data_IF_995696347838
#
_entry.id   IF_995696347838
#
_cell.length_a   1.000
_cell.length_b   1.000
_cell.length_c   1.000
_cell.angle_alpha   90.00
_cell.angle_beta   90.00
_cell.angle_gamma   90.00
#
_symmetry.space_group_name_H-M   'P 1'
#
loop_
_entity.id
_entity.type
_entity.pdbx_description
1 polymer ?
#
# COMPACT_ATOMS: atom_id res chain seq x y z
N UNK A 1 -18.23 4.38 15.36
CA UNK A 1 -17.86 3.32 15.90
C UNK A 1 -16.45 3.14 15.17
N UNK A 2 -15.32 2.36 15.75
CA UNK A 2 -14.10 2.20 14.65
C UNK A 2 -14.01 0.85 14.37
N UNK A 3 -13.95 0.49 13.28
CA UNK A 3 -14.34 -0.72 12.45
C UNK A 3 -13.19 -0.95 11.36
N UNK A 4 -12.77 -1.86 10.84
CA UNK A 4 -11.68 -2.41 9.96
C UNK A 4 -12.51 -3.59 9.28
N UNK A 5 -12.24 -4.08 8.10
CA UNK A 5 -12.33 -5.08 7.40
C UNK A 5 -11.47 -5.89 6.83
N UNK A 6 -10.51 -6.65 6.30
CA UNK A 6 -10.35 -7.47 6.01
C UNK A 6 -10.71 -8.64 4.96
N UNK A 7 -10.19 -8.94 3.42
CA UNK A 7 -10.40 -10.21 2.94
C UNK A 7 -9.01 -10.06 1.97
N UNK A 8 -8.99 -11.37 2.30
CA UNK A 8 -7.68 -12.13 2.10
C UNK A 8 -8.18 -13.15 0.59
N UNK A 9 -8.53 -12.64 -0.71
CA UNK A 9 -8.26 -14.22 -1.76
C UNK A 9 -9.63 -13.99 -2.21
N UNK A 10 -10.88 -13.17 -2.38
CA UNK A 10 -11.86 -13.16 -2.15
C UNK A 10 -12.53 -13.63 -0.82
N UNK A 11 -12.09 -13.59 0.14
CA UNK A 11 -12.69 -14.62 1.53
C UNK A 11 -11.79 -13.66 2.79
N UNK A 12 -13.68 -13.21 3.19
CA UNK A 12 -14.01 -12.57 4.36
C UNK A 12 -13.21 -12.89 5.69
N UNK A 13 -12.43 -12.30 6.91
CA UNK A 13 -11.48 -12.72 7.80
C UNK A 13 -12.74 -12.25 8.75
N UNK A 14 -12.86 -13.27 9.78
CA UNK A 14 -13.54 -12.81 10.95
C UNK A 14 -12.84 -12.11 11.97
N UNK A 15 -11.24 -12.04 11.77
CA UNK A 15 -10.78 -11.29 13.37
C UNK A 15 -10.65 -10.06 12.85
N UNK A 16 -10.70 -8.80 13.73
CA UNK A 16 -10.63 -7.52 13.53
C UNK A 16 -8.86 -7.37 12.85
N UNK A 17 -8.80 -7.17 11.76
CA UNK A 17 -7.18 -6.71 11.33
C UNK A 17 -6.55 -5.64 12.34
N UNK A 18 -7.39 -4.58 12.53
CA UNK A 18 -6.91 -3.72 13.64
C UNK A 18 -6.73 -2.32 12.46
N UNK A 19 -6.34 -1.38 12.38
CA UNK A 19 -5.97 -0.51 11.62
C UNK A 19 -5.06 -0.08 10.68
N UNK A 20 -4.95 0.29 9.32
CA UNK A 20 -4.29 -0.23 8.31
C UNK A 20 -2.33 0.20 8.25
N UNK A 21 -2.41 0.71 9.36
CA UNK A 21 -0.86 0.79 9.57
C UNK A 21 -0.48 -0.53 10.51
N UNK A 22 -0.97 -0.66 11.45
CA UNK A 22 -1.11 -1.82 12.43
C UNK A 22 -1.12 -2.97 11.43
N UNK A 23 -1.84 -3.04 10.78
CA UNK A 23 -1.91 -4.29 9.96
C UNK A 23 -0.74 -4.54 8.95
N UNK A 24 -0.20 -3.36 8.35
CA UNK A 24 1.00 -3.65 7.54
C UNK A 24 2.28 -3.93 8.27
N UNK A 25 2.25 -3.53 9.54
CA UNK A 25 3.31 -3.48 10.45
C UNK A 25 3.62 -4.75 10.66
N UNK A 26 2.64 -5.49 11.18
CA UNK A 26 2.38 -6.89 11.36
C UNK A 26 2.76 -8.08 10.10
N UNK A 27 2.67 -7.41 8.81
CA UNK A 27 3.02 -7.96 7.60
C UNK A 27 4.12 -8.41 7.35
N UNK A 28 4.29 -9.25 6.32
CA UNK A 28 5.70 -9.73 5.34
C UNK A 28 6.56 -8.16 4.81
N UNK A 29 7.29 -8.80 4.42
CA UNK A 29 7.84 -7.64 3.10
C UNK A 29 7.00 -7.37 2.22
N UNK A 30 6.45 -6.41 1.73
CA UNK A 30 5.58 -6.68 0.17
C UNK A 30 5.66 -5.43 -0.27
N UNK A 31 4.65 -5.14 -1.34
CA UNK A 31 3.80 -4.05 -1.55
C UNK A 31 2.38 -3.49 -1.21
N UNK A 32 2.57 -2.11 -1.23
CA UNK A 32 0.85 -1.69 -0.98
C UNK A 32 0.41 -0.80 -1.69
N UNK A 33 -0.96 -0.10 -1.71
CA UNK A 33 -1.31 0.72 -2.28
C UNK A 33 -2.64 1.18 -1.32
N UNK A 34 -2.80 2.33 -1.53
CA UNK A 34 -4.22 2.99 -0.20
C UNK A 34 -4.92 4.14 -0.90
N UNK A 35 -5.91 3.63 -1.05
CA UNK A 35 -7.12 4.84 -1.79
C UNK A 35 -7.97 5.46 -0.68
N UNK A 36 -8.81 6.49 -0.92
CA UNK A 36 -10.26 6.45 -0.41
C UNK A 36 -11.13 6.39 -1.28
N UNK A 37 -12.51 6.38 -0.56
CA UNK A 37 -13.76 7.17 -1.16
C UNK A 37 -13.77 8.29 -1.04
N UNK A 38 -15.45 8.90 -2.34
CA UNK A 38 -15.75 10.18 -1.73
C UNK A 38 -17.42 9.87 -2.18
N UNK A 39 -17.79 11.21 -1.79
CA UNK A 39 -19.27 11.17 -2.11
C UNK A 39 -20.19 10.36 -1.49
N UNK A 40 -20.17 10.33 -0.08
CA UNK A 40 -20.42 9.74 1.19
C UNK A 40 -20.59 7.69 0.43
N UNK A 41 -19.25 7.66 0.43
CA UNK A 41 -18.31 6.71 -0.19
C UNK A 41 -19.12 5.80 -1.74
N UNK A 42 -19.91 6.60 -1.99
CA UNK A 42 -20.26 5.98 -3.49
C UNK A 42 -19.38 5.68 -4.55
N UNK A 43 -18.43 6.36 -4.10
CA UNK A 43 -17.23 6.16 -4.99
C UNK A 43 -15.54 6.36 -4.82
N UNK A 44 -15.03 5.38 -5.92
CA UNK A 44 -13.56 5.00 -5.35
C UNK A 44 -12.87 6.19 -5.98
N UNK A 45 -12.04 6.72 -5.33
CA UNK A 45 -10.85 7.74 -6.01
C UNK A 45 -9.83 7.01 -6.86
N UNK A 46 -9.71 7.11 -7.60
CA UNK A 46 -8.58 6.43 -8.99
C UNK A 46 -8.53 5.16 -8.87
N UNK A 47 -9.16 4.41 -8.31
CA UNK A 47 -8.66 2.90 -7.93
C UNK A 47 -7.70 2.40 -9.12
N UNK A 48 -7.79 2.59 -10.59
CA UNK A 48 -7.10 1.82 -11.58
C UNK A 48 -5.75 2.70 -10.95
N UNK A 49 -5.55 3.96 -10.94
CA UNK A 49 -3.87 4.24 -10.93
C UNK A 49 -3.04 3.63 -9.73
N UNK A 50 -4.12 3.35 -8.86
CA UNK A 50 -3.44 2.98 -7.40
C UNK A 50 -3.35 1.56 -7.96
N UNK A 51 -3.88 0.53 -8.41
CA UNK A 51 -3.64 -0.83 -9.46
C UNK A 51 -2.44 -0.64 -10.00
N UNK A 52 -2.38 -0.01 -10.90
CA UNK A 52 -1.35 0.50 -11.89
C UNK A 52 0.40 0.97 -10.59
N UNK A 53 -0.38 1.68 -9.73
CA UNK A 53 1.60 2.20 -8.98
C UNK A 53 1.43 0.69 -8.16
N UNK A 54 0.13 0.16 -7.33
CA UNK A 54 0.24 -1.22 -6.75
C UNK A 54 1.58 -2.31 -7.76
N UNK A 55 1.02 -2.74 -8.96
CA UNK A 55 1.90 -3.11 -10.03
C UNK A 55 3.66 -2.82 -10.16
N UNK A 56 3.24 -1.30 -10.28
CA UNK A 56 4.89 -0.92 -10.52
C UNK A 56 5.72 -1.04 -9.35
N UNK A 57 5.04 -1.30 -8.19
CA UNK A 57 5.82 -0.96 -6.51
C UNK A 57 6.06 -2.74 -6.87
N UNK A 58 5.64 -3.86 -6.95
CA UNK A 58 5.71 -5.34 -7.08
C UNK A 58 6.81 -5.52 -8.28
N UNK A 59 6.92 -4.59 -9.68
CA UNK A 59 8.05 -4.85 -10.43
C UNK A 59 9.17 -4.52 -10.16
N UNK A 60 8.75 -3.25 -9.36
CA UNK A 60 10.54 -2.85 -9.22
C UNK A 60 11.09 -3.67 -7.69
N UNK A 61 10.54 -4.24 -6.88
CA UNK A 61 10.42 -4.99 -6.06
C UNK A 61 11.03 -6.45 -6.61
N UNK A 62 10.12 -7.11 -7.45
CA UNK A 62 10.92 -8.27 -8.43
C UNK A 62 11.99 -8.01 -8.82
N UNK A 63 12.35 -6.46 -9.17
CA UNK A 63 13.64 -6.12 -9.71
C UNK A 63 14.77 -5.98 -8.47
N UNK A 64 14.60 -5.67 -7.75
CA UNK A 64 15.64 -5.45 -6.70
C UNK A 64 15.99 -6.95 -6.04
N UNK A 65 14.96 -7.74 -6.08
CA UNK A 65 14.51 -8.97 -5.14
C UNK A 65 13.91 -9.73 -6.08
N UNK A 66 14.59 -10.73 -7.16
CA UNK A 66 14.04 -11.48 -7.76
C UNK A 66 13.23 -12.67 -7.44
N UNK A 67 13.96 -13.40 -6.10
CA UNK A 67 13.18 -14.67 -5.84
C UNK A 67 11.27 -13.89 -4.74
N UNK A 68 11.76 -13.05 -4.72
CA UNK A 68 10.67 -11.73 -3.95
C UNK A 68 9.15 -12.21 -4.35
N UNK A 69 8.32 -12.36 -4.99
CA UNK A 69 7.47 -12.84 -6.05
C UNK A 69 7.24 -14.64 -6.42
N UNK A 70 6.47 -14.79 -6.40
CA UNK A 70 6.55 -16.14 -7.32
C UNK A 70 6.04 -15.82 -8.44
N UNK A 71 5.99 -14.71 -8.98
CA UNK A 71 5.51 -14.08 -10.59
C UNK A 71 6.80 -13.03 -10.85
N UNK A 72 7.06 -13.40 -12.14
CA UNK A 72 8.25 -12.53 -12.45
C UNK A 72 7.23 -11.37 -13.15
N UNK A 73 7.05 -10.68 -12.68
CA UNK A 73 5.74 -9.26 -13.27
C UNK A 73 6.87 -9.07 -14.87
N UNK A 74 7.48 -8.77 -15.36
CA UNK A 74 8.62 -8.14 -16.55
C UNK A 74 7.84 -9.27 -17.39
N UNK A 75 7.47 -10.80 -17.08
CA UNK A 75 7.30 -11.94 -18.29
C UNK A 75 6.20 -12.32 -18.23
N UNK A 76 4.52 -10.77 -17.26
CA UNK A 76 3.63 -11.25 -17.46
C UNK A 76 2.91 -10.49 -18.40
N UNK A 77 2.47 -10.43 -19.47
CA UNK A 77 2.04 -9.76 -20.65
C UNK A 77 0.26 -9.11 -19.33
N UNK A 78 0.48 -8.03 -19.45
CA UNK A 78 -0.70 -7.41 -18.78
C UNK A 78 -1.38 -8.22 -17.11
N UNK A 79 0.25 -7.62 -16.60
CA UNK A 79 0.18 -8.05 -14.91
C UNK A 79 -0.83 -7.17 -14.67
N UNK A 80 -0.78 -5.45 -14.91
CA UNK A 80 -2.27 -4.80 -14.23
C UNK A 80 -3.43 -5.35 -14.04
N UNK A 81 -3.59 -6.14 -15.82
CA UNK A 81 -5.04 -6.34 -15.52
C UNK A 81 -5.02 -8.04 -14.97
N UNK A 82 -4.65 -8.54 -14.69
CA UNK A 82 -4.32 -9.53 -13.93
C UNK A 82 -4.48 -9.68 -12.32
N UNK A 83 -3.62 -8.22 -11.76
CA UNK A 83 -3.39 -7.73 -10.62
C UNK A 83 -5.09 -7.45 -10.44
N UNK A 84 -5.64 -6.85 -11.46
CA UNK A 84 -6.87 -6.05 -11.33
C UNK A 84 -8.08 -7.05 -11.13
N UNK A 85 -7.81 -8.11 -11.74
CA UNK A 85 -8.94 -9.24 -11.43
C UNK A 85 -8.70 -9.90 -10.03
N UNK A 86 -7.49 -9.84 -9.76
CA UNK A 86 -7.10 -10.83 -8.17
C UNK A 86 -7.91 -9.74 -7.02
N UNK A 87 -7.19 -8.87 -7.21
CA UNK A 87 -8.14 -7.75 -6.26
C UNK A 87 -9.67 -7.16 -6.46
N UNK A 88 -10.13 -7.33 -7.63
CA UNK A 88 -11.80 -7.19 -7.51
C UNK A 88 -12.20 -7.87 -6.99
N UNK A 89 -12.69 -8.90 -6.77
CA UNK A 89 -13.39 -10.08 -5.76
C UNK A 89 -13.28 -9.80 -4.40
N UNK A 90 -11.78 -9.70 -3.91
CA UNK A 90 -11.67 -9.17 -2.85
C UNK A 90 -12.25 -7.84 -2.37
N UNK A 91 -12.13 -6.71 -3.26
CA UNK A 91 -12.97 -5.58 -3.32
C UNK A 91 -14.13 -5.59 -2.61
N UNK A 92 -15.03 -5.98 -3.34
CA UNK A 92 -16.17 -6.41 -3.83
C UNK A 92 -16.69 -6.84 -2.69
N UNK A 93 -16.54 -7.63 -2.13
CA UNK A 93 -16.89 -8.59 -0.24
C UNK A 93 -16.34 -7.30 0.29
N UNK A 94 -15.14 -7.01 -0.01
CA UNK A 94 -15.05 -5.91 1.59
C UNK A 94 -15.98 -4.73 1.27
N UNK A 95 -16.40 -4.29 0.18
CA UNK A 95 -17.14 -3.00 -0.30
C UNK A 95 -18.18 -3.30 0.75
N UNK A 96 -19.10 -4.40 0.41
CA UNK A 96 -20.32 -4.99 0.22
C UNK A 96 -20.76 -4.91 2.23
N UNK A 97 -19.41 -5.86 2.87
CA UNK A 97 -19.40 -5.29 4.16
C UNK A 97 -18.78 -3.89 5.00
N UNK A 98 -18.22 -3.09 4.23
CA UNK A 98 -18.11 -1.92 5.20
C UNK A 98 -18.98 -0.87 4.78
N UNK A 99 -19.87 -1.12 4.07
CA UNK A 99 -21.01 -0.09 3.95
C UNK A 99 -22.20 -0.81 4.61
N UNK A 100 -22.49 -1.78 4.73
CA UNK A 100 -23.13 -2.44 5.92
C UNK A 100 -22.62 -1.77 7.55
N UNK A 101 -21.39 -1.56 7.84
CA UNK A 101 -21.22 -1.03 8.85
C UNK A 101 -20.70 0.42 8.99
N UNK A 102 -20.46 0.80 8.25
CA UNK A 102 -20.28 2.38 8.10
C UNK A 102 -21.26 3.30 8.40
N UNK A 103 -21.23 4.27 9.44
CA UNK A 103 -22.43 5.26 9.46
C UNK A 103 -22.48 6.39 8.06
N UNK A 104 -23.61 6.96 7.83
CA UNK A 104 -24.02 8.12 6.91
C UNK A 104 -22.73 9.21 7.18
N UNK A 105 -22.70 9.69 6.02
CA UNK A 105 -20.94 10.67 6.21
C UNK A 105 -19.77 9.90 6.09
N UNK A 106 -19.71 8.81 6.74
CA UNK A 106 -18.06 8.19 6.91
C UNK A 106 -18.12 7.78 5.73
N UNK A 107 -16.70 8.39 4.91
CA UNK A 107 -15.83 7.66 3.70
C UNK A 107 -15.17 6.41 4.23
N UNK A 108 -14.24 5.94 3.08
CA UNK A 108 -13.55 4.69 3.33
C UNK A 108 -12.34 4.83 3.05
N UNK A 109 -11.36 4.31 3.73
CA UNK A 109 -9.70 4.09 3.22
C UNK A 109 -9.59 2.63 3.00
N UNK A 110 -9.08 2.44 1.77
CA UNK A 110 -9.45 0.78 1.03
C UNK A 110 -7.78 1.01 1.02
N UNK A 111 -7.25 -0.07 1.49
CA UNK A 111 -5.82 -0.36 0.98
C UNK A 111 -5.85 -1.95 0.54
N UNK A 112 -4.85 -2.03 -0.45
CA UNK A 112 -4.70 -3.29 -0.74
C UNK A 112 -2.74 -3.89 -0.96
N UNK A 113 -2.96 -4.92 -0.58
CA UNK A 113 -1.38 -5.19 -0.06
C UNK A 113 -1.09 -6.23 -0.67
N UNK A 114 -0.11 -6.91 -1.14
CA UNK A 114 0.71 -8.23 -1.65
C UNK A 114 1.93 -8.41 -0.79
N UNK A 115 2.11 -9.55 -0.25
CA UNK A 115 3.10 -9.84 0.51
C UNK A 115 4.12 -10.66 -0.66
N UNK A 116 5.42 -10.32 -0.59
CA UNK A 116 6.57 -10.24 -1.21
C UNK A 116 6.90 -12.00 -0.35
N UNK A 117 7.43 -13.05 -0.61
CA UNK A 117 8.47 -13.87 -0.09
C UNK A 117 10.05 -13.78 -0.34
N UNK A 118 10.31 -12.08 0.43
CA UNK A 118 11.41 -11.52 0.29
C UNK A 118 12.33 -11.61 1.30
N UNK A 119 11.91 -12.52 2.29
CA UNK A 119 12.97 -12.96 3.62
C UNK A 119 13.65 -14.60 2.84
N UNK A 120 12.66 -15.43 1.72
CA UNK A 120 13.18 -16.73 1.26
C UNK A 120 14.15 -16.43 0.17
N UNK A 121 14.83 -15.49 0.03
CA UNK A 121 16.10 -15.01 -0.73
C UNK A 121 17.43 -15.23 -0.06
N UNK A 122 17.56 -16.27 0.91
CA UNK A 122 19.13 -16.58 1.38
C UNK A 122 19.57 -16.87 -0.05
N UNK A 123 21.32 -16.65 -0.27
CA UNK A 123 22.10 -16.49 -0.98
C UNK A 123 22.28 -18.25 -2.08
N UNK A 124 21.26 -19.04 -1.68
CA UNK A 124 21.31 -20.28 -2.64
C UNK A 124 20.12 -20.85 -3.57
N UNK A 125 19.60 -19.83 -4.14
CA UNK A 125 18.34 -20.17 -5.01
C UNK A 125 18.33 -19.47 -5.68
N UNK A 126 19.35 -18.88 -6.69
CA UNK A 126 19.38 -17.67 -7.68
C UNK A 126 19.38 -18.58 -9.02
N UNK A 127 19.36 -20.37 -8.82
CA UNK A 127 19.14 -20.91 -10.30
C UNK A 127 17.63 -21.49 -10.52
N UNK A 128 16.68 -20.92 -10.10
CA UNK A 128 15.24 -21.84 -10.32
C UNK A 128 14.17 -20.66 -10.20
N UNK A 129 14.42 -19.54 -10.78
CA UNK A 129 12.78 -18.49 -11.12
C UNK A 129 12.63 -19.69 -12.26
N UNK A 130 11.84 -21.02 -11.81
CA UNK A 130 10.60 -21.59 -12.17
C UNK A 130 9.84 -20.13 -13.19
N UNK A 131 10.12 -20.37 -14.74
CA UNK A 131 9.13 -19.35 -15.50
C UNK A 131 7.92 -20.25 -15.64
N UNK A 132 6.86 -19.59 -15.20
CA UNK A 132 5.22 -20.08 -15.27
C UNK A 132 4.90 -20.43 -16.57
N UNK A 133 5.34 -21.14 -17.54
CA UNK A 133 4.99 -21.70 -18.64
C UNK A 133 3.68 -22.08 -18.68
N UNK A 134 2.90 -22.51 -17.87
CA UNK A 134 1.58 -22.57 -18.05
C UNK A 134 0.82 -22.13 -17.08
N UNK A 135 0.23 -21.34 -16.86
CA UNK A 135 -0.89 -20.53 -16.03
C UNK A 135 -1.94 -21.36 -16.43
N UNK A 136 -2.17 -22.74 -16.06
CA UNK A 136 -3.45 -23.50 -15.96
C UNK A 136 -4.75 -22.39 -15.29
N UNK A 137 -5.72 -21.89 -15.31
CA UNK A 137 -6.24 -20.98 -14.68
C UNK A 137 -7.39 -21.93 -13.63
N UNK A 138 -7.10 -22.68 -13.26
CA UNK A 138 -7.89 -23.83 -12.36
C UNK A 138 -7.27 -24.19 -11.14
N UNK A 139 -5.99 -24.29 -11.38
CA UNK A 139 -4.97 -24.32 -9.92
C UNK A 139 -4.56 -23.19 -9.35
N UNK A 140 -4.62 -22.97 -8.27
CA UNK A 140 -4.67 -21.57 -6.94
C UNK A 140 -3.17 -21.32 -6.61
N UNK A 141 -1.81 -21.37 -7.78
CA UNK A 141 -0.77 -21.00 -7.23
C UNK A 141 -0.79 -19.03 -7.89
N UNK A 142 -1.50 -18.71 -7.26
CA UNK A 142 -1.78 -17.09 -7.43
C UNK A 142 -1.14 -16.47 -6.49
N UNK A 143 -0.74 -15.13 -6.54
CA UNK A 143 -0.33 -14.15 -5.82
C UNK A 143 -1.57 -14.36 -4.57
N UNK A 144 -0.60 -13.98 -3.34
CA UNK A 144 -1.64 -13.73 -2.37
C UNK A 144 -2.12 -12.04 -2.32
N UNK A 145 -3.23 -11.68 -1.72
CA UNK A 145 -4.24 -10.43 -1.98
C UNK A 145 -4.60 -10.01 -0.86
N UNK A 146 -4.34 -9.42 -0.34
CA UNK A 146 -5.46 -8.57 0.89
C UNK A 146 -5.69 -6.84 0.70
N UNK A 147 -7.18 -7.24 0.77
CA UNK A 147 -7.71 -6.13 0.21
C UNK A 147 -8.13 -5.52 2.22
N UNK A 148 -7.74 -4.54 2.83
CA UNK A 148 -8.29 -3.42 4.09
C UNK A 148 -9.32 -2.68 4.04
N UNK A 149 -9.91 -2.18 4.31
CA UNK A 149 -10.79 -1.49 4.23
C UNK A 149 -11.51 -0.87 5.16
N UNK A 150 -11.35 0.27 6.31
CA UNK A 150 -11.50 0.72 7.06
C UNK A 150 -12.32 2.25 7.41
N UNK A 151 -13.11 2.99 8.40
CA UNK A 151 -13.76 4.26 8.56
C UNK A 151 -12.44 5.32 8.14
N UNK A 152 -12.98 6.16 7.24
CA UNK A 152 -11.94 7.24 7.08
C UNK A 152 -12.93 8.78 7.40
N UNK A 153 -12.41 9.37 7.70
CA UNK A 153 -12.91 10.43 8.02
C UNK A 153 -12.55 11.65 7.46
N UNK A 154 -12.89 12.16 6.53
CA UNK A 154 -11.90 13.39 5.69
C UNK A 154 -12.12 14.61 6.60
N UNK A 155 -10.62 15.12 6.37
CA UNK A 155 -10.74 15.94 7.40
C UNK A 155 -11.86 17.04 7.35
N UNK A 156 -12.43 18.24 7.99
CA UNK A 156 -13.59 18.75 8.29
C UNK A 156 -13.40 20.01 7.10
N UNK A 157 -13.73 20.16 6.23
CA UNK A 157 -13.67 21.65 4.86
C UNK A 157 -13.24 22.93 5.62
N UNK A 158 -12.61 22.84 7.42
CA UNK A 158 -12.17 24.08 7.80
C UNK A 158 -11.01 24.17 7.31
N UNK A 159 -10.98 25.49 6.16
CA UNK A 159 -10.00 25.79 5.50
C UNK A 159 -8.33 25.89 6.31
N UNK A 160 -7.54 24.79 5.68
CA UNK A 160 -6.09 24.39 5.98
C UNK A 160 -5.32 25.26 7.10
N UNK A 161 -5.66 25.01 8.38
CA UNK A 161 -4.66 25.74 9.03
C UNK A 161 -3.11 25.52 8.86
N UNK A 162 -1.96 26.55 8.41
CA UNK A 162 -0.41 25.99 7.77
C UNK A 162 -0.17 25.10 8.65
N UNK A 163 0.54 23.69 8.59
CA UNK A 163 0.66 22.98 9.02
C UNK A 163 2.43 23.11 9.38
N UNK A 164 2.93 22.96 10.21
CA UNK A 164 4.34 22.81 10.62
C UNK A 164 4.94 21.43 9.96
N UNK A 165 6.64 21.69 8.97
CA UNK A 165 7.07 20.25 8.89
C UNK A 165 8.67 20.65 9.74
N UNK A 166 9.22 19.68 9.37
CA UNK A 166 10.29 19.28 9.76
C UNK A 166 11.31 18.78 8.99
N UNK A 167 12.11 19.23 8.29
CA UNK A 167 13.47 18.79 7.33
C UNK A 167 14.38 17.75 8.81
N UNK A 168 13.82 16.22 8.29
CA UNK A 168 15.04 15.29 9.01
C UNK A 168 14.61 14.24 8.68
N UNK A 169 15.57 13.10 8.33
CA UNK A 169 15.71 11.87 8.28
C UNK A 169 16.14 11.48 6.78
N UNK A 170 17.23 10.64 6.17
CA UNK A 170 17.50 10.04 5.56
C UNK A 170 16.13 9.35 4.13
N UNK A 171 16.42 9.97 3.15
CA UNK A 171 15.52 9.62 1.66
C UNK A 171 15.38 8.27 1.94
N UNK A 172 14.07 7.68 1.62
CA UNK A 172 14.22 6.14 1.25
C UNK A 172 14.57 5.35 0.33
N UNK A 173 14.77 3.93 0.87
CA UNK A 173 15.58 3.24 0.21
C UNK A 173 14.62 2.55 -0.73
N UNK A 174 14.97 2.57 -2.11
CA UNK A 174 13.74 2.57 -3.11
C UNK A 174 12.75 3.40 -3.26
N UNK A 175 12.78 4.45 -3.46
CA UNK A 175 11.75 5.39 -3.27
C UNK A 175 10.52 5.85 -4.44
N UNK A 176 10.58 5.03 -5.66
CA UNK A 176 9.63 4.41 -7.00
C UNK A 176 8.66 3.66 -5.99
N UNK A 177 9.10 2.62 -5.11
CA UNK A 177 8.11 1.82 -4.88
C UNK A 177 7.07 1.66 -3.32
N UNK A 178 6.12 1.22 -3.15
CA UNK A 178 5.42 1.69 -1.71
C UNK A 178 5.34 0.40 -1.28
N UNK A 179 6.12 -0.01 -0.36
CA UNK A 179 6.68 -0.84 0.26
C UNK A 179 6.49 -1.05 2.05
N UNK A 180 6.38 -2.47 2.25
CA UNK A 180 5.76 -2.51 3.68
C UNK A 180 7.30 -2.21 4.63
N UNK A 181 8.96 -2.11 4.47
CA UNK A 181 9.78 -2.15 4.94
C UNK A 181 9.98 0.08 5.29
N UNK A 182 9.24 0.26 4.16
CA UNK A 182 9.51 1.78 4.41
C UNK A 182 8.65 2.57 5.98
N UNK A 183 7.20 1.44 5.88
CA UNK A 183 7.07 1.74 7.02
C UNK A 183 7.15 1.55 8.50
N UNK A 184 7.70 0.27 8.46
CA UNK A 184 9.23 -0.21 9.60
C UNK A 184 10.20 0.87 9.77
N UNK A 185 10.76 0.98 9.10
CA UNK A 185 12.05 2.27 8.78
C UNK A 185 11.24 3.21 9.01
N UNK A 186 10.56 4.26 9.30
CA UNK A 186 9.73 5.37 9.67
C UNK A 186 9.33 5.35 10.72
N UNK A 187 9.49 4.46 11.50
CA UNK A 187 8.83 4.25 12.74
C UNK A 187 9.63 5.28 14.04
N UNK A 188 11.41 4.86 13.30
CA UNK A 188 11.83 5.79 14.40
C UNK A 188 11.96 7.81 14.02
N UNK A 189 11.54 7.75 13.29
CA UNK A 189 11.07 9.53 12.20
C UNK A 189 9.84 9.85 12.87
N UNK A 190 8.59 9.19 13.05
CA UNK A 190 7.38 9.06 13.56
C UNK A 190 7.92 9.33 15.21
N UNK A 191 8.73 8.38 15.96
CA UNK A 191 9.14 8.91 17.35
C UNK A 191 9.69 10.06 17.74
N UNK A 192 10.31 10.39 16.27
CA UNK A 192 11.22 11.19 16.68
C UNK A 192 11.18 13.27 16.22
N UNK A 193 9.51 12.66 15.47
CA UNK A 193 8.94 13.82 14.95
C UNK A 193 8.83 14.83 16.33
N UNK A 194 9.28 16.49 16.18
CA UNK A 194 9.20 17.53 16.75
C UNK A 194 7.15 17.45 17.41
N UNK A 195 7.04 18.23 18.41
CA UNK A 195 5.79 18.57 18.98
C UNK A 195 5.23 19.65 17.96
N UNK A 196 4.11 19.52 17.42
CA UNK A 196 3.43 20.49 16.83
C UNK A 196 4.15 20.00 15.12
N UNK A 197 4.91 19.50 14.80
CA UNK A 197 5.30 19.26 13.53
C UNK A 197 4.33 18.16 13.47
N UNK A 198 3.31 18.48 11.88
CA UNK A 198 2.60 17.55 11.10
C UNK A 198 2.73 16.28 10.20
N UNK A 199 4.28 16.91 9.53
CA UNK A 199 4.92 16.08 8.76
C UNK A 199 6.22 15.90 8.49
N UNK A 200 7.30 15.45 8.23
CA UNK A 200 8.68 15.53 8.16
C UNK A 200 9.17 15.54 6.56
N UNK A 201 9.71 16.78 5.99
CA UNK A 201 10.59 16.24 4.98
C UNK A 201 12.03 16.03 4.83
N UNK A 202 12.00 14.77 4.16
CA UNK A 202 13.04 14.34 3.84
C UNK A 202 14.02 14.83 3.03
N UNK A 203 15.47 14.39 4.07
CA UNK A 203 16.53 15.22 2.87
C UNK A 203 18.26 14.54 3.56
N UNK A 204 18.75 14.21 2.39
CA UNK A 204 20.16 13.42 3.09
C UNK A 204 21.20 14.15 3.18
N UNK A 205 21.51 15.63 2.89
CA UNK A 205 22.37 16.68 3.19
C UNK A 205 21.65 18.02 3.99
N UNK A 206 20.28 18.24 4.09
CA UNK A 206 19.75 19.38 4.29
C UNK A 206 19.60 20.14 3.31
N UNK A 207 20.36 20.43 2.42
CA UNK A 207 20.35 21.05 1.18
C UNK A 207 19.68 20.65 0.17
N UNK A 208 19.13 19.20 -0.47
CA UNK A 208 18.41 18.96 -1.29
C UNK A 208 16.45 18.09 -0.54
N UNK A 209 15.44 18.65 -0.90
CA UNK A 209 14.41 18.33 -0.47
C UNK A 209 14.18 17.23 -1.20
N UNK A 210 13.90 15.88 -0.52
CA UNK A 210 13.32 14.97 -1.24
C UNK A 210 12.10 14.98 -1.32
N UNK A 211 11.00 13.83 -0.56
CA UNK A 211 9.77 13.84 -0.39
C UNK A 211 9.36 14.21 1.12
N UNK A 212 7.98 13.88 1.69
CA UNK A 212 7.73 13.49 2.66
C UNK A 212 7.41 11.94 3.58
N UNK A 213 7.69 11.95 4.40
CA UNK A 213 7.29 10.41 4.86
C UNK A 213 6.18 9.61 3.86
N UNK A 214 4.86 10.52 4.15
CA UNK A 214 3.88 10.05 3.53
C UNK A 214 3.24 10.35 2.13
N UNK A 215 3.73 11.36 2.11
CA UNK A 215 3.31 12.73 0.90
C UNK A 215 4.37 13.03 0.01
N UNK A 216 3.62 13.63 -1.38
CA UNK A 216 4.60 14.40 -1.84
C UNK A 216 4.55 15.89 -1.34
N UNK A 217 5.50 16.68 -1.58
CA UNK A 217 4.96 18.31 -1.76
C UNK A 217 5.49 18.67 -2.64
N UNK A 218 4.98 20.47 -3.01
CA UNK A 218 5.45 21.34 -3.83
C UNK A 218 5.68 22.25 -3.15
N UNK A 219 6.71 23.14 -4.62
CA UNK A 219 7.04 24.57 -3.88
C UNK A 219 6.66 25.24 -5.21
N UNK A 220 5.86 26.52 -4.79
CA UNK A 220 5.31 27.57 -5.50
C UNK A 220 6.43 29.13 -5.43
N UNK A 221 7.24 29.15 -6.42
CA UNK A 221 8.03 30.35 -6.83
C UNK A 221 7.62 31.17 -7.49
N UNK A 222 7.62 33.10 -6.72
CA UNK A 222 7.43 34.16 -7.53
C UNK A 222 8.79 34.32 -8.48
#
# INVERSE_FOLDING_TARGET
MEWNVLVRNGVLQLQDPGPPLLFLRSQLPGAYTTTRSSDNASRILFWDRHVERLAQSIEILANEKPCGFSIDPAKFPCFVDYLKSLLQRSLQIGLQRALELRSEYEELLIMAYIPGELDKCTEQEQTTCKGLDKINTQDHEGLEVYVHISRFLPPLSEASNPIRVAIMGFGRIVPNAKHTDWIKARKALEKARPEGVMEIILSNDGDLLLEGMVTNFFVVSN
#
